data_IF_751572685654
#
_entry.id   IF_751572685654
#
_cell.length_a   1.000
_cell.length_b   1.000
_cell.length_c   1.000
_cell.angle_alpha   90.00
_cell.angle_beta   90.00
_cell.angle_gamma   90.00
#
_symmetry.space_group_name_H-M   'P 1'
#
loop_
_entity.id
_entity.type
_entity.pdbx_description
1 polymer ?
#
# COMPACT_ATOMS: atom_id res chain seq x y z
N UNK A 1 25.09 -4.20 -20.23
CA UNK A 1 23.60 -4.25 -19.47
C UNK A 1 22.88 -2.44 -19.26
N UNK A 2 21.61 -2.29 -19.72
CA UNK A 2 21.12 -1.16 -19.57
C UNK A 2 21.10 -0.48 -18.18
N UNK A 3 21.16 0.31 -17.87
CA UNK A 3 21.22 0.02 -15.89
C UNK A 3 20.18 1.46 -15.85
N UNK A 4 19.06 1.54 -15.29
CA UNK A 4 18.32 2.94 -15.05
C UNK A 4 18.66 3.46 -13.49
N UNK A 5 18.37 4.37 -13.11
CA UNK A 5 18.04 5.44 -12.00
C UNK A 5 17.20 4.76 -10.79
N UNK A 6 18.10 4.72 -9.83
CA UNK A 6 17.36 4.20 -8.86
C UNK A 6 15.89 4.62 -8.57
N UNK A 7 15.63 5.72 -8.99
CA UNK A 7 14.56 6.65 -9.21
C UNK A 7 13.39 5.99 -10.28
N UNK A 8 14.08 5.64 -11.00
CA UNK A 8 13.18 4.89 -12.05
C UNK A 8 12.49 3.52 -11.63
N UNK A 9 12.79 3.06 -10.23
CA UNK A 9 12.20 1.87 -9.70
C UNK A 9 11.02 1.76 -8.98
N UNK A 10 9.73 1.45 -9.79
CA UNK A 10 8.88 2.04 -9.54
C UNK A 10 8.90 3.44 -9.62
N UNK A 11 7.98 4.13 -10.88
CA UNK A 11 8.19 5.45 -11.03
C UNK A 11 6.55 5.80 -12.25
N UNK A 12 6.23 4.51 -12.60
CA UNK A 12 5.30 4.59 -13.07
C UNK A 12 5.76 4.13 -15.11
N UNK A 13 6.75 3.52 -14.89
CA UNK A 13 7.06 3.61 -16.64
C UNK A 13 8.05 2.85 -16.58
N UNK A 14 7.71 1.67 -17.37
CA UNK A 14 9.04 0.96 -17.74
C UNK A 14 10.21 0.89 -18.41
N UNK A 15 11.04 1.18 -17.82
CA UNK A 15 12.78 1.72 -18.69
C UNK A 15 13.25 0.40 -18.44
N UNK A 16 13.42 -0.66 -18.07
CA UNK A 16 14.07 -1.86 -18.06
C UNK A 16 13.07 -2.39 -19.04
N UNK A 17 13.90 -3.55 -20.06
CA UNK A 17 13.72 -3.93 -21.02
C UNK A 17 12.45 -4.77 -20.95
N UNK A 18 12.89 -5.72 -19.54
CA UNK A 18 11.59 -6.32 -18.92
C UNK A 18 10.60 -6.40 -17.89
N UNK A 19 10.25 -4.79 -18.17
CA UNK A 19 9.75 -4.02 -17.11
C UNK A 19 9.98 -4.51 -15.86
N UNK A 20 10.89 -5.15 -14.94
CA UNK A 20 11.17 -5.30 -13.59
C UNK A 20 11.38 -4.15 -13.31
N UNK A 21 11.78 -3.38 -13.61
CA UNK A 21 11.73 -1.74 -12.27
C UNK A 21 10.32 -1.21 -12.09
N UNK A 22 9.23 -2.29 -12.93
CA UNK A 22 7.69 -1.85 -12.60
C UNK A 22 7.11 -3.08 -11.69
N UNK A 23 7.94 -4.59 -11.98
CA UNK A 23 7.44 -5.95 -11.44
C UNK A 23 8.02 -5.70 -10.15
N UNK A 24 6.82 -5.97 -9.10
CA UNK A 24 6.30 -6.47 -8.28
C UNK A 24 6.81 -5.33 -6.60
N UNK A 25 6.47 -4.10 -8.12
CA UNK A 25 6.03 -3.02 -6.82
C UNK A 25 4.73 -2.69 -6.35
N UNK A 26 4.85 -2.01 -5.32
CA UNK A 26 3.09 -1.82 -4.78
C UNK A 26 2.03 -1.36 -5.49
N UNK A 27 1.04 -1.64 -5.22
CA UNK A 27 0.15 -1.05 -6.24
C UNK A 27 -0.20 0.49 -6.61
N UNK A 28 -0.69 1.23 -7.36
CA UNK A 28 -0.28 2.47 -7.66
C UNK A 28 -1.59 2.87 -7.00
N UNK A 29 -1.27 4.25 -6.32
CA UNK A 29 -2.21 4.82 -5.90
C UNK A 29 -3.55 6.06 -6.97
N UNK A 30 -4.42 6.30 -6.69
CA UNK A 30 -4.93 7.35 -7.95
C UNK A 30 -4.30 8.27 -8.24
N UNK A 31 -2.88 8.76 -7.79
CA UNK A 31 -2.22 9.88 -8.59
C UNK A 31 -0.87 9.27 -8.89
N UNK A 32 -0.61 7.95 -9.37
CA UNK A 32 0.17 7.35 -9.65
C UNK A 32 0.97 6.95 -9.27
N UNK A 33 1.43 7.35 -7.81
CA UNK A 33 2.18 7.52 -6.75
C UNK A 33 1.69 6.36 -5.93
N UNK A 34 3.66 5.44 -6.18
CA UNK A 34 3.84 4.32 -5.24
C UNK A 34 3.55 4.69 -4.04
N UNK A 35 3.04 3.64 -2.88
CA UNK A 35 2.35 4.09 -1.96
C UNK A 35 3.84 3.63 -1.28
N UNK A 36 4.47 4.34 -0.01
CA UNK A 36 5.77 4.08 0.51
C UNK A 36 5.44 2.84 1.14
N UNK A 37 6.33 1.73 1.48
CA UNK A 37 6.66 0.59 2.12
C UNK A 37 6.02 0.43 3.62
N UNK A 38 5.63 2.04 4.29
CA UNK A 38 5.34 2.60 5.49
C UNK A 38 3.34 2.84 5.34
N UNK A 39 3.10 2.38 4.19
CA UNK A 39 1.63 2.70 4.07
C UNK A 39 0.91 1.64 3.62
N UNK A 40 -0.25 1.13 3.54
CA UNK A 40 -1.35 0.01 3.73
C UNK A 40 -2.00 0.51 2.28
N UNK A 41 -2.11 -0.44 1.35
CA UNK A 41 -2.68 -0.40 0.29
C UNK A 41 -3.94 -1.41 0.36
N UNK A 42 -5.17 -0.53 -0.24
CA UNK A 42 -6.57 -0.75 0.15
C UNK A 42 -6.73 -1.77 -1.23
N UNK A 43 -7.48 -2.76 -1.20
CA UNK A 43 -8.36 -3.39 -2.37
C UNK A 43 -8.54 -2.64 -3.70
N UNK A 44 -9.51 -1.69 -3.20
CA UNK A 44 -9.73 0.30 -3.64
C UNK A 44 -8.42 0.81 -4.76
N UNK A 45 -6.69 0.26 -4.70
CA UNK A 45 -5.61 0.61 -4.87
C UNK A 45 -5.59 2.16 -4.09
N UNK A 46 -6.35 2.32 -3.07
CA UNK A 46 -6.28 3.07 -2.50
C UNK A 46 -4.99 3.38 -0.91
N UNK A 47 -4.58 4.59 -0.66
CA UNK A 47 -3.68 4.53 0.24
C UNK A 47 -3.56 5.15 1.09
N UNK A 48 -3.41 4.21 2.41
CA UNK A 48 -4.09 4.59 3.71
C UNK A 48 -2.82 4.87 4.46
N UNK A 49 -2.47 5.41 5.54
CA UNK A 49 -1.64 5.28 6.71
C UNK A 49 -1.38 3.53 7.96
N UNK A 50 -0.90 2.59 7.71
CA UNK A 50 -0.61 1.59 8.41
C UNK A 50 -1.23 1.81 10.03
N UNK A 51 -1.62 3.16 10.90
CA UNK A 51 -2.34 3.77 11.52
C UNK A 51 -3.81 4.08 11.38
N UNK A 52 -4.42 3.88 10.15
CA UNK A 52 -5.51 3.31 10.16
C UNK A 52 -6.35 2.50 9.59
N UNK A 53 -5.15 1.37 9.94
CA UNK A 53 -5.37 0.24 9.47
C UNK A 53 -6.24 -0.66 10.84
N UNK A 54 -7.37 -0.71 10.89
CA UNK A 54 -8.23 -1.65 11.66
C UNK A 54 -8.26 -0.69 12.87
N UNK A 55 -8.31 0.84 12.77
CA UNK A 55 -8.75 1.99 13.46
C UNK A 55 -10.06 2.26 14.01
N UNK A 56 -11.22 1.42 13.17
CA UNK A 56 -12.66 1.47 13.62
C UNK A 56 -13.02 2.82 12.71
N UNK A 57 -12.64 3.45 11.74
CA UNK A 57 -12.61 4.29 10.52
C UNK A 57 -13.08 3.43 9.12
N UNK A 58 -13.38 3.60 8.31
CA UNK A 58 -12.95 3.35 6.87
C UNK A 58 -12.70 4.35 5.79
N UNK A 59 -11.22 4.62 6.27
CA UNK A 59 -10.52 5.11 5.26
C UNK A 59 -10.39 4.61 4.45
N UNK A 60 -10.40 3.05 3.80
CA UNK A 60 -10.14 3.18 2.11
C UNK A 60 -11.42 3.15 1.66
N UNK A 61 -12.70 3.57 2.25
CA UNK A 61 -13.61 3.84 1.24
C UNK A 61 -14.31 2.52 0.41
N UNK A 62 -13.75 1.36 0.64
CA UNK A 62 -14.28 0.13 0.55
C UNK A 62 -14.47 -0.93 1.87
N UNK A 63 -14.07 -0.44 2.83
CA UNK A 63 -13.99 -1.50 4.15
C UNK A 63 -13.01 -2.20 4.48
N UNK A 64 -11.82 -2.44 3.34
CA UNK A 64 -10.66 -3.24 3.08
C UNK A 64 -9.95 -3.52 4.42
N UNK A 65 -9.79 -2.11 4.95
CA UNK A 65 -8.90 -1.55 5.88
C UNK A 65 -9.46 -2.21 7.23
N UNK A 66 -10.60 -2.79 7.23
CA UNK A 66 -11.38 -2.50 8.53
C UNK A 66 -12.19 -4.22 8.48
N UNK A 67 -11.23 -5.17 7.78
CA UNK A 67 -12.02 -6.54 7.38
C UNK A 67 -11.32 -6.90 8.26
N UNK A 68 -12.23 -7.78 9.13
CA UNK A 68 -12.12 -8.69 9.84
C UNK A 68 -11.23 -9.41 9.70
N UNK A 69 -10.51 -10.04 9.07
CA UNK A 69 -9.17 -10.86 8.43
C UNK A 69 -8.02 -10.41 8.53
N UNK A 70 -8.38 -9.10 8.15
CA UNK A 70 -7.22 -7.80 8.17
C UNK A 70 -7.03 -7.74 9.96
N UNK A 71 -7.37 -7.11 10.39
CA UNK A 71 -7.60 -6.87 11.88
C UNK A 71 -7.28 -8.45 12.99
N UNK A 72 -7.66 -9.31 12.01
CA UNK A 72 -7.17 -10.78 12.93
C UNK A 72 -5.54 -10.61 12.82
N UNK A 73 -4.77 -10.33 12.12
CA UNK A 73 -3.44 -10.33 11.70
C UNK A 73 -2.39 -8.99 12.28
N UNK A 74 -2.89 -8.36 12.82
CA UNK A 74 -2.81 -6.94 13.01
C UNK A 74 -2.55 -6.76 14.58
N UNK A 75 -1.33 -6.70 15.29
CA UNK A 75 -0.95 -6.56 16.42
C UNK A 75 -2.15 -5.01 17.03
N UNK A 76 -2.61 -5.83 17.94
CA UNK A 76 -3.72 -4.17 19.19
C UNK A 76 -2.22 -3.45 19.67
N UNK A 77 -1.10 -3.15 19.38
CA UNK A 77 0.23 -2.50 20.32
C UNK A 77 0.16 -1.09 19.86
N UNK A 78 -1.29 -0.31 18.63
CA UNK A 78 -1.31 0.91 19.02
C UNK A 78 -2.20 1.37 19.36
N UNK A 79 -2.25 3.07 20.03
CA UNK A 79 -3.27 3.44 20.80
C UNK A 79 -4.59 3.72 20.10
N UNK A 80 -4.50 3.36 18.99
CA UNK A 80 -5.56 3.55 17.65
C UNK A 80 -5.97 2.22 17.50
N UNK A 81 -5.74 1.36 17.52
CA UNK A 81 -6.42 -0.41 17.35
C UNK A 81 -7.07 -1.19 18.32
N UNK A 82 -8.53 -0.65 18.03
CA UNK A 82 -9.61 -1.40 18.80
C UNK A 82 -9.94 -2.80 18.40
N UNK A 83 -9.92 -3.71 19.97
CA UNK A 83 -10.21 -4.74 19.68
C UNK A 83 -12.01 -4.84 20.02
N UNK A 84 -12.64 -5.42 19.11
CA UNK A 84 -14.27 -5.08 19.46
C UNK A 84 -14.46 -6.86 20.27
#
# INVERSE_FOLDING_TARGET
GHCISNTSRCDGYAQCRDGSDEAGCPPRGPNGQYCPTDRFTCNNTLCINKNWVCDGDNDCLDNSDETIELCRTVPCNSTYHFRY
#
